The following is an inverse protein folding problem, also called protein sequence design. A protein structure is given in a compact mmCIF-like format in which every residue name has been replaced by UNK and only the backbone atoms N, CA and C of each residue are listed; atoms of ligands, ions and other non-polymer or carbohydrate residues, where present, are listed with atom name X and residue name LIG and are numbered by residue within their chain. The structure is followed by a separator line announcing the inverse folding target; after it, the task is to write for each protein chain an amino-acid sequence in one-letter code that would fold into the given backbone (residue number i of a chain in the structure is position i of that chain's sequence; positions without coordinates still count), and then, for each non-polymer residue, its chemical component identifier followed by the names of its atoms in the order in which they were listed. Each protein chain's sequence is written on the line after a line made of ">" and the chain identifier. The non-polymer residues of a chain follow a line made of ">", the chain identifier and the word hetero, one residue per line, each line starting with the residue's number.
data_IF_518633132527
#
_entry.id   IF_518633132527
#
_cell.length_a   1.000
_cell.length_b   1.000
_cell.length_c   1.000
_cell.angle_alpha   90.00
_cell.angle_beta   90.00
_cell.angle_gamma   90.00
#
_symmetry.space_group_name_H-M   'P 1'
#
loop_
_entity.id
_entity.type
_entity.pdbx_description
1 polymer ?
#
# COMPACT_ATOMS: atom_id res chain seq x y z
N UNK A 1 21.49 7.67 20.58
CA UNK A 1 20.50 7.45 20.08
C UNK A 1 19.69 6.17 20.92
N UNK A 2 18.55 6.69 21.49
CA UNK A 2 17.94 6.18 22.51
C UNK A 2 16.90 5.58 21.72
N UNK A 3 16.92 4.50 20.94
CA UNK A 3 15.53 3.94 20.52
C UNK A 3 15.64 2.25 20.67
N UNK A 4 14.29 1.55 20.87
CA UNK A 4 14.17 -0.13 20.76
C UNK A 4 13.65 -0.09 19.45
N UNK A 5 13.62 -1.50 19.24
CA UNK A 5 13.06 -2.56 17.77
C UNK A 5 12.51 -3.34 18.24
N UNK A 6 11.13 -2.99 18.26
CA UNK A 6 10.23 -4.78 17.64
C UNK A 6 10.37 -4.92 16.56
N UNK A 7 10.19 -6.21 16.32
CA UNK A 7 10.27 -7.49 15.15
C UNK A 7 9.15 -7.70 15.25
N UNK A 8 8.62 -8.01 13.90
CA UNK A 8 7.16 -8.53 13.77
C UNK A 8 7.35 -9.28 12.60
N UNK A 9 7.53 -11.03 12.93
CA UNK A 9 8.00 -12.11 12.39
C UNK A 9 6.80 -12.24 10.92
N UNK A 10 7.06 -12.46 9.79
CA UNK A 10 5.91 -13.15 8.95
C UNK A 10 5.50 -14.71 9.56
N UNK A 11 4.31 -14.95 9.30
CA UNK A 11 4.37 -16.33 9.35
C UNK A 11 5.76 -17.52 8.85
N UNK A 12 6.05 -18.39 9.52
CA UNK A 12 6.68 -18.89 8.45
C UNK A 12 8.96 -18.45 9.05
N UNK A 13 8.69 -17.10 8.78
CA UNK A 13 9.95 -16.69 9.22
C UNK A 13 10.62 -16.91 10.76
N UNK A 14 11.79 -17.47 10.23
CA UNK A 14 12.57 -18.04 11.41
C UNK A 14 13.41 -16.34 11.82
N UNK A 15 12.78 -15.97 13.38
CA UNK A 15 13.62 -14.68 13.96
C UNK A 15 14.70 -15.55 15.27
N UNK A 16 15.55 -14.65 15.55
CA UNK A 16 16.51 -14.82 16.64
C UNK A 16 15.51 -14.52 17.68
N UNK A 17 16.11 -15.32 18.91
CA UNK A 17 15.90 -14.51 20.28
C UNK A 17 15.64 -13.16 20.85
N UNK A 18 14.78 -12.73 21.71
CA UNK A 18 14.58 -11.44 22.54
C UNK A 18 16.34 -10.72 23.02
N UNK A 19 16.49 -9.66 22.82
CA UNK A 19 17.44 -9.64 23.72
C UNK A 19 17.00 -7.96 24.57
N UNK A 20 15.72 -8.24 24.94
CA UNK A 20 15.11 -7.20 26.16
C UNK A 20 16.63 -5.61 26.66
N UNK A 21 17.95 -6.22 27.22
CA UNK A 21 19.26 -5.93 27.36
C UNK A 21 19.21 -4.75 26.48
N UNK A 22 19.11 -4.86 25.19
CA UNK A 22 19.34 -4.22 23.71
C UNK A 22 18.33 -3.73 23.18
N UNK A 23 17.26 -3.10 24.22
CA UNK A 23 15.62 -2.93 23.56
C UNK A 23 15.09 -3.69 22.05
N UNK A 24 15.68 -4.96 22.02
CA UNK A 24 14.91 -5.65 21.04
C UNK A 24 13.91 -6.34 21.27
N UNK A 25 12.79 -6.40 20.83
CA UNK A 25 11.42 -7.57 21.14
C UNK A 25 10.97 -8.35 20.20
N UNK A 26 10.65 -8.95 20.13
CA UNK A 26 9.80 -9.96 19.17
C UNK A 26 8.43 -10.48 19.68
N UNK A 27 7.23 -9.87 18.47
CA UNK A 27 6.11 -9.66 18.76
C UNK A 27 5.66 -11.53 17.99
N UNK A 28 4.63 -11.84 18.56
CA UNK A 28 3.82 -12.75 17.86
C UNK A 28 3.77 -12.38 16.22
N UNK A 29 3.75 -13.68 15.36
CA UNK A 29 4.21 -13.61 14.32
C UNK A 29 2.44 -12.70 13.35
N UNK A 30 2.80 -12.16 12.57
CA UNK A 30 1.53 -11.81 11.77
C UNK A 30 1.26 -12.86 10.87
N UNK A 31 0.18 -13.30 11.67
CA UNK A 31 -0.69 -14.59 10.48
C UNK A 31 -1.67 -14.50 9.44
N UNK A 32 -1.84 -15.32 8.87
CA UNK A 32 -3.19 -15.17 7.75
C UNK A 32 -2.42 -14.13 6.81
N UNK A 33 -3.95 -13.73 6.21
CA UNK A 33 -3.64 -12.41 5.26
C UNK A 33 -2.50 -11.20 4.94
N UNK A 34 -2.79 -11.09 6.62
CA UNK A 34 -1.76 -9.81 6.77
C UNK A 34 -0.74 -9.88 6.53
N UNK A 35 -0.01 -11.58 6.65
CA UNK A 35 1.61 -11.56 6.34
C UNK A 35 2.21 -11.59 4.88
N UNK A 36 0.94 -12.04 4.06
CA UNK A 36 0.83 -11.66 2.29
C UNK A 36 0.85 -10.32 1.61
N UNK A 37 0.39 -9.24 2.77
CA UNK A 37 0.44 -8.04 2.03
C UNK A 37 1.82 -7.82 1.70
N UNK A 38 2.31 -7.26 0.60
CA UNK A 38 3.34 -6.75 0.73
C UNK A 38 3.60 -5.40 -0.70
N UNK A 39 3.79 -4.22 -0.79
CA UNK A 39 4.14 -3.17 -1.42
C UNK A 39 4.69 -4.12 -2.73
N UNK A 40 5.25 -4.57 -3.19
CA UNK A 40 5.77 -5.39 -4.31
C UNK A 40 4.81 -6.12 -4.84
N UNK A 41 3.72 -6.82 -4.23
CA UNK A 41 2.30 -7.44 -5.28
C UNK A 41 1.74 -5.97 -5.44
N UNK A 42 1.22 -5.28 -4.55
CA UNK A 42 0.58 -4.02 -4.98
C UNK A 42 1.25 -3.22 -6.38
N UNK A 43 2.72 -3.24 -6.09
CA UNK A 43 3.17 -1.99 -7.15
C UNK A 43 2.80 -3.16 -8.41
N UNK A 44 3.04 -4.66 -8.34
CA UNK A 44 2.57 -5.23 -9.73
C UNK A 44 1.22 -5.66 -10.01
N UNK A 45 0.74 -5.66 -8.93
CA UNK A 45 -0.92 -5.20 -9.66
C UNK A 45 -0.89 -4.11 -9.90
N UNK A 46 -0.77 -3.23 -9.50
CA UNK A 46 -1.15 -1.69 -10.49
C UNK A 46 -0.68 -1.72 -11.30
N UNK A 47 0.83 -2.36 -12.06
CA UNK A 47 1.56 -2.08 -13.27
C UNK A 47 0.84 -2.86 -14.26
N UNK A 48 -0.54 -3.58 -13.76
CA UNK A 48 -1.32 -4.64 -14.61
C UNK A 48 -2.62 -4.25 -15.09
N UNK A 49 -2.93 -2.99 -13.90
CA UNK A 49 -4.77 -2.36 -13.81
C UNK A 49 -5.51 -3.69 -13.00
N UNK A 50 -4.84 -4.38 -11.80
CA UNK A 50 -6.06 -5.36 -11.40
C UNK A 50 -6.64 -4.88 -10.19
N UNK A 51 -7.23 -4.26 -10.32
CA UNK A 51 -8.37 -3.51 -9.19
C UNK A 51 -8.60 -4.51 -7.80
N UNK A 52 -8.76 -5.56 -8.56
CA UNK A 52 -9.04 -6.36 -7.74
C UNK A 52 -8.50 -7.05 -6.59
N UNK A 53 -7.01 -6.89 -7.58
CA UNK A 53 -6.25 -7.62 -6.54
C UNK A 53 -5.28 -6.76 -5.72
N UNK A 54 -5.35 -5.54 -6.18
CA UNK A 54 -5.14 -4.21 -5.11
C UNK A 54 -5.58 -4.06 -3.89
N UNK A 55 -7.59 -4.17 -4.32
CA UNK A 55 -8.23 -4.22 -3.23
C UNK A 55 -8.52 -5.37 -2.12
N UNK A 56 -7.47 -6.22 -2.35
CA UNK A 56 -7.73 -7.60 -1.51
C UNK A 56 -6.78 -7.35 -0.98
N UNK A 57 -5.76 -6.23 -0.85
CA UNK A 57 -4.27 -6.10 0.23
C UNK A 57 -4.16 -4.98 0.99
N UNK A 58 -4.93 -3.81 0.18
CA UNK A 58 -4.88 -2.77 1.05
C UNK A 58 -6.58 -2.13 1.73
N UNK A 59 -7.08 -1.63 2.40
CA UNK A 59 -8.39 -0.12 2.70
C UNK A 59 -8.65 -0.01 1.16
N UNK A 60 -9.74 -0.19 1.07
CA UNK A 60 -10.62 0.70 -0.27
C UNK A 60 -10.31 2.34 -0.34
N UNK A 61 -10.31 2.99 0.84
CA UNK A 61 -9.44 4.31 0.40
C UNK A 61 -8.11 4.55 -0.11
N UNK A 62 -7.65 3.54 0.24
CA UNK A 62 -6.08 3.31 -0.76
C UNK A 62 -5.65 2.64 -2.08
N UNK A 63 -6.82 1.74 -1.80
CA UNK A 63 -7.38 1.30 -3.28
C UNK A 63 -8.09 2.16 -4.57
N UNK A 64 -8.72 3.02 -3.70
CA UNK A 64 -9.39 3.93 -4.80
C UNK A 64 -8.35 5.24 -5.20
N UNK A 65 -7.58 5.52 -3.96
CA UNK A 65 -6.44 6.42 -4.13
C UNK A 65 -5.39 6.44 -5.36
N UNK A 66 -5.36 4.95 -5.58
CA UNK A 66 -4.03 4.45 -6.49
C UNK A 66 -4.99 4.05 -7.75
N UNK A 67 -6.03 3.79 -7.85
CA UNK A 67 -6.70 3.28 -8.97
C UNK A 67 -7.22 4.39 -9.87
N UNK A 68 -8.01 5.25 -9.48
CA UNK A 68 -8.66 6.05 -9.44
C UNK A 68 -8.76 7.64 -8.38
N UNK A 69 -7.43 7.98 -8.74
CA UNK A 69 -7.35 9.09 -7.91
C UNK A 69 -8.21 10.66 -8.58
N UNK A 70 -8.39 11.39 -7.92
CA UNK A 70 -8.93 12.86 -8.41
C UNK A 70 -7.99 13.80 -9.04
N UNK A 71 -8.29 14.47 -9.35
CA UNK A 71 -7.32 15.56 -10.65
C UNK A 71 -6.44 16.13 -9.09
N UNK A 72 -7.17 16.70 -8.16
CA UNK A 72 -6.81 17.47 -7.06
C UNK A 72 -5.54 16.19 -6.85
N UNK A 73 -5.62 15.40 -6.34
CA UNK A 73 -4.83 13.94 -5.93
C UNK A 73 -4.18 13.97 -6.68
N UNK A 74 -3.98 13.46 -7.78
CA UNK A 74 -3.10 13.39 -9.00
C UNK A 74 -2.05 14.84 -8.73
N UNK A 75 -2.51 16.05 -8.83
CA UNK A 75 -1.96 17.04 -8.77
C UNK A 75 -1.31 16.93 -7.60
N UNK A 76 -2.02 16.72 -6.09
CA UNK A 76 -1.19 17.05 -4.94
C UNK A 76 0.32 15.89 -4.96
N UNK A 77 0.52 14.48 -5.45
CA UNK A 77 1.14 13.70 -5.52
C UNK A 77 1.92 13.66 -6.81
N UNK A 78 1.72 14.25 -7.62
CA UNK A 78 2.46 14.15 -8.86
C UNK A 78 3.71 13.39 -9.48
N UNK A 79 4.40 13.08 -8.25
CA UNK A 79 6.23 12.96 -8.24
C UNK A 79 5.49 11.17 -7.88
N UNK A 80 4.98 10.82 -7.13
CA UNK A 80 4.15 9.64 -6.39
C UNK A 80 3.65 8.56 -7.56
N UNK A 81 2.73 9.37 -8.38
CA UNK A 81 1.86 8.84 -9.65
C UNK A 81 2.93 8.64 -10.56
N UNK A 82 3.86 9.53 -11.09
CA UNK A 82 4.91 9.27 -11.86
C UNK A 82 5.88 8.35 -11.83
N UNK A 83 6.52 8.20 -10.54
CA UNK A 83 6.71 6.76 -9.77
C UNK A 83 6.22 5.38 -10.02
N UNK A 84 4.42 5.73 -9.84
CA UNK A 84 4.04 4.60 -9.81
C UNK A 84 3.39 4.24 -11.41
N UNK A 85 3.70 5.33 -12.25
CA UNK A 85 2.94 5.34 -13.65
C UNK A 85 1.67 5.09 -13.51
N UNK A 86 0.78 5.81 -12.77
CA UNK A 86 -0.47 5.63 -12.45
C UNK A 86 -0.46 6.96 -13.40
N UNK A 87 -1.79 6.94 -14.09
CA UNK A 87 -1.97 8.20 -15.28
C UNK A 87 -3.10 9.23 -14.82
N UNK A 88 -3.07 10.18 -15.18
CA UNK A 88 -4.04 11.09 -14.55
C UNK A 88 -5.49 11.08 -15.04
N UNK A 89 -6.16 11.17 -13.84
CA UNK A 89 -7.44 10.56 -14.39
C UNK A 89 -7.85 11.98 -15.65
N UNK A 90 -8.54 11.42 -16.40
CA UNK A 90 -9.24 12.33 -17.29
C UNK A 90 -10.15 13.04 -16.92
N UNK A 91 -10.41 14.33 -17.03
CA UNK A 91 -11.89 15.15 -16.63
C UNK A 91 -12.56 14.33 -17.42
N UNK A 92 -13.76 13.80 -17.24
CA UNK A 92 -14.67 13.31 -17.41
C UNK A 92 -15.78 15.11 -17.36
N UNK A 93 -15.83 15.32 -18.72
CA UNK A 93 -16.63 16.39 -19.16
C UNK A 93 -18.05 15.86 -19.14
N UNK A 94 -18.50 15.94 -17.73
CA UNK A 94 -19.90 15.67 -18.25
C UNK A 94 -21.15 16.46 -18.76
N UNK A 95 -20.98 16.13 -19.85
CA UNK A 95 -22.43 16.66 -20.93
C UNK A 95 -23.93 16.43 -20.30
N UNK A 96 -23.50 17.79 -19.18
CA UNK A 96 -25.28 17.60 -19.02
C UNK A 96 -25.38 18.58 -20.00
N UNK A 97 -26.13 17.81 -21.28
CA UNK A 97 -26.76 18.31 -22.19
C UNK A 97 -27.95 19.43 -22.17
N UNK A 98 -28.43 20.41 -22.31
CA UNK A 98 -29.07 21.53 -22.47
C UNK A 98 -30.75 20.13 -21.99
N UNK A 99 -31.91 20.99 -21.22
CA UNK A 99 -33.21 20.48 -21.87
C UNK A 99 -33.66 19.32 -22.12
#
# INVERSE_FOLDING_TARGET
>A
RDFGVVVVPREGEKVGNERPSDRILVAQPAAGNAATFSSTKVRTALAKGDEAAIAAMICPEAARLLVRPTVDEHMAFVRDYDQLRVPAPVERVTNAGPS
#
